data_IF_071671593727
#
_entry.id   IF_071671593727
#
_cell.length_a   1.000
_cell.length_b   1.000
_cell.length_c   1.000
_cell.angle_alpha   90.00
_cell.angle_beta   90.00
_cell.angle_gamma   90.00
#
_symmetry.space_group_name_H-M   'P 1'
#
loop_
_entity.id
_entity.type
_entity.pdbx_description
1 polymer ?
#
# COMPACT_ATOMS: atom_id res chain seq x y z
N UNK A 1 17.73 -53.97 -44.57
CA UNK A 1 18.52 -53.97 -43.98
C UNK A 1 19.04 -52.81 -43.78
N UNK A 2 20.15 -52.47 -42.89
CA UNK A 2 20.62 -51.01 -42.61
C UNK A 2 19.94 -49.52 -43.19
N UNK A 3 19.61 -49.26 -42.16
CA UNK A 3 20.00 -48.13 -40.85
C UNK A 3 21.34 -47.36 -40.65
N UNK A 4 21.20 -46.56 -40.96
CA UNK A 4 22.52 -45.29 -40.22
C UNK A 4 22.01 -43.68 -41.15
N UNK A 5 21.16 -43.47 -40.10
CA UNK A 5 21.40 -42.26 -38.88
C UNK A 5 22.83 -41.61 -38.89
N UNK A 6 22.89 -40.01 -39.03
CA UNK A 6 23.75 -38.99 -39.12
C UNK A 6 23.47 -38.08 -37.65
N UNK A 7 23.59 -38.91 -36.51
CA UNK A 7 23.31 -37.60 -35.70
C UNK A 7 25.21 -37.08 -35.49
N UNK A 8 25.25 -35.96 -35.19
CA UNK A 8 25.96 -35.16 -34.44
C UNK A 8 25.51 -33.71 -35.03
N UNK A 9 25.14 -32.16 -33.92
CA UNK A 9 25.83 -31.99 -32.69
C UNK A 9 26.75 -31.12 -32.55
N UNK A 10 25.63 -29.95 -33.00
CA UNK A 10 26.41 -28.69 -33.09
C UNK A 10 25.29 -27.41 -31.75
N UNK A 11 25.67 -28.11 -30.35
CA UNK A 11 24.84 -27.49 -29.69
C UNK A 11 24.97 -25.82 -29.42
N UNK A 12 24.20 -25.57 -30.39
CA UNK A 12 24.23 -23.62 -29.44
C UNK A 12 23.97 -23.85 -28.31
N UNK A 13 24.86 -23.51 -27.50
CA UNK A 13 24.54 -23.17 -25.87
C UNK A 13 23.81 -21.83 -26.34
N UNK A 14 22.83 -22.02 -25.62
CA UNK A 14 21.67 -20.83 -24.79
C UNK A 14 21.86 -20.69 -23.72
N UNK A 15 22.82 -19.21 -23.73
CA UNK A 15 22.97 -18.75 -22.84
C UNK A 15 21.56 -18.58 -21.94
N UNK A 16 21.67 -19.28 -20.90
CA UNK A 16 20.65 -19.20 -20.06
C UNK A 16 20.65 -18.22 -18.68
N UNK A 17 20.32 -16.81 -19.21
CA UNK A 17 20.37 -15.43 -18.65
C UNK A 17 19.74 -15.97 -16.87
N UNK A 18 20.75 -15.60 -15.92
CA UNK A 18 20.59 -16.09 -14.83
C UNK A 18 19.31 -15.54 -13.99
N UNK A 19 18.48 -14.83 -14.83
CA UNK A 19 17.53 -13.75 -13.85
C UNK A 19 16.18 -14.20 -13.48
N UNK A 20 15.81 -15.19 -14.04
CA UNK A 20 14.50 -16.54 -14.12
C UNK A 20 14.48 -16.50 -12.79
N UNK A 21 14.37 -15.54 -11.47
CA UNK A 21 14.22 -15.48 -10.11
C UNK A 21 12.88 -14.45 -10.28
N UNK A 22 12.30 -13.67 -10.89
CA UNK A 22 11.54 -12.69 -11.21
C UNK A 22 10.44 -13.19 -9.78
N UNK A 23 10.55 -12.66 -8.64
CA UNK A 23 10.22 -12.93 -8.17
C UNK A 23 8.22 -12.65 -8.30
N UNK A 24 7.68 -13.84 -8.41
CA UNK A 24 5.87 -14.05 -8.73
C UNK A 24 5.16 -12.96 -7.64
N UNK A 25 5.74 -12.03 -7.63
CA UNK A 25 4.78 -11.12 -6.84
C UNK A 25 4.18 -10.06 -7.89
N UNK A 26 2.51 -10.06 -7.83
CA UNK A 26 2.06 -8.95 -8.49
C UNK A 26 2.24 -7.91 -7.87
N UNK A 27 2.48 -6.84 -8.58
CA UNK A 27 2.43 -5.37 -7.99
C UNK A 27 1.12 -5.27 -7.25
N UNK A 28 1.19 -4.12 -6.45
CA UNK A 28 0.31 -4.13 -5.62
C UNK A 28 -0.47 -2.86 -6.39
N UNK A 29 -2.09 -3.06 -6.65
CA UNK A 29 -2.71 -2.51 -7.06
C UNK A 29 -2.27 -1.12 -6.67
N UNK A 30 -3.03 0.47 -6.90
CA UNK A 30 -3.29 1.50 -6.64
C UNK A 30 -4.97 1.32 -5.80
N UNK A 31 -5.68 0.73 -5.91
CA UNK A 31 -6.83 0.56 -5.36
C UNK A 31 -6.47 -0.19 -3.94
N UNK A 32 -5.53 -1.36 -3.92
CA UNK A 32 -4.95 -2.00 -2.77
C UNK A 32 -4.36 -1.56 -1.61
N UNK A 33 -3.46 -0.67 -2.72
CA UNK A 33 -2.42 0.71 -1.65
C UNK A 33 -3.57 1.68 -1.21
N UNK A 34 -4.75 1.78 -1.77
CA UNK A 34 -5.48 2.72 -1.08
C UNK A 34 -5.91 2.14 0.14
N UNK A 35 -6.68 1.41 -0.14
CA UNK A 35 -7.07 0.74 0.90
C UNK A 35 -6.40 -0.12 2.15
N UNK A 36 -5.09 -0.62 2.18
CA UNK A 36 -3.81 -0.83 2.98
C UNK A 36 -3.57 0.20 3.51
N UNK A 37 -3.72 1.59 3.12
CA UNK A 37 -3.00 2.80 3.79
C UNK A 37 -4.18 3.41 4.51
N UNK A 38 -5.23 3.15 4.23
CA UNK A 38 -5.78 3.81 4.90
C UNK A 38 -6.80 3.10 6.00
N UNK A 39 -6.70 1.73 6.42
CA UNK A 39 -6.85 0.97 6.94
C UNK A 39 -5.58 0.82 8.11
N UNK A 40 -4.48 0.64 7.65
CA UNK A 40 -3.26 1.23 8.54
C UNK A 40 -3.04 2.66 9.40
N UNK A 41 -3.64 3.58 8.31
CA UNK A 41 -3.43 4.99 9.14
C UNK A 41 -4.83 5.10 10.47
N UNK A 42 -5.95 4.55 10.23
CA UNK A 42 -7.20 4.30 10.96
C UNK A 42 -6.89 3.79 12.27
N UNK A 43 -6.07 2.28 11.84
CA UNK A 43 -5.61 1.57 12.98
C UNK A 43 -4.43 2.17 13.99
N UNK A 44 -3.61 2.89 13.21
CA UNK A 44 -2.60 3.90 13.95
C UNK A 44 -3.22 4.57 14.80
N UNK A 45 -4.67 5.75 14.56
CA UNK A 45 -5.08 6.53 15.06
C UNK A 45 -5.82 5.68 16.23
N UNK A 46 -6.74 4.67 16.00
CA UNK A 46 -6.89 3.48 17.28
C UNK A 46 -5.86 3.43 18.24
N UNK A 47 -4.45 3.61 17.90
CA UNK A 47 -3.67 2.91 19.03
C UNK A 47 -3.10 1.65 18.70
N UNK A 48 -4.16 0.82 17.78
CA UNK A 48 -3.73 -0.61 17.71
C UNK A 48 -2.49 -0.99 16.52
N UNK A 49 -1.93 -0.58 15.77
CA UNK A 49 -0.62 -0.25 15.12
C UNK A 49 0.29 1.41 15.21
N UNK A 50 1.65 0.74 15.50
CA UNK A 50 2.64 1.69 15.62
C UNK A 50 2.64 2.86 14.25
N UNK A 51 2.70 3.71 14.34
CA UNK A 51 2.40 5.20 13.41
C UNK A 51 3.80 4.67 12.33
N UNK A 52 5.12 3.97 13.16
CA UNK A 52 6.96 4.16 12.33
C UNK A 52 6.18 2.70 11.01
N UNK A 53 5.12 2.41 10.71
CA UNK A 53 5.03 1.26 9.70
C UNK A 53 4.54 1.60 8.59
N UNK A 54 3.86 3.33 9.25
CA UNK A 54 3.94 4.19 8.10
C UNK A 54 4.93 4.94 7.26
N UNK A 55 6.23 4.60 7.71
CA UNK A 55 6.85 5.77 7.22
C UNK A 55 7.46 5.47 5.47
N UNK A 56 7.32 4.02 5.02
CA UNK A 56 7.75 2.97 4.19
C UNK A 56 6.55 3.73 3.32
N UNK A 57 5.44 3.67 3.55
CA UNK A 57 4.49 4.26 2.51
C UNK A 57 4.04 5.72 2.12
N UNK A 58 4.61 6.20 3.04
CA UNK A 58 4.06 7.94 2.38
C UNK A 58 5.56 8.90 2.73
N UNK A 59 5.45 9.84 2.15
CA UNK A 59 6.32 11.11 2.19
C UNK A 59 6.98 11.60 3.32
N UNK A 60 8.02 12.12 3.57
CA UNK A 60 8.56 12.37 5.14
C UNK A 60 7.24 13.76 6.03
N UNK A 61 6.62 14.62 4.83
CA UNK A 61 5.63 15.52 4.99
C UNK A 61 4.86 14.93 5.73
N UNK A 62 3.90 13.76 4.88
CA UNK A 62 2.74 13.22 5.28
C UNK A 62 2.94 12.55 6.97
N UNK A 63 4.42 11.85 6.40
CA UNK A 63 4.45 10.92 7.99
C UNK A 63 4.60 12.14 9.01
N UNK A 64 4.78 13.35 9.08
CA UNK A 64 5.31 14.21 10.31
C UNK A 64 3.69 14.62 10.63
N UNK A 65 2.86 14.88 9.29
CA UNK A 65 1.24 15.29 9.44
C UNK A 65 0.97 14.72 10.41
N UNK A 66 0.79 13.17 9.84
CA UNK A 66 0.22 11.63 10.38
C UNK A 66 0.43 11.78 11.83
N UNK A 67 2.29 11.86 12.75
CA UNK A 67 2.71 12.05 13.52
C UNK A 67 2.05 13.15 14.52
N UNK A 68 1.76 14.11 14.19
CA UNK A 68 0.67 15.07 14.98
C UNK A 68 0.05 14.48 15.10
N UNK A 69 -1.10 14.90 14.10
CA UNK A 69 -2.83 13.97 14.70
C UNK A 69 -2.73 12.06 15.28
N UNK A 70 -2.16 11.68 15.33
CA UNK A 70 -1.86 10.53 15.78
C UNK A 70 -1.72 11.19 17.60
N UNK A 71 -1.03 11.75 17.73
CA UNK A 71 -0.65 12.61 18.91
C UNK A 71 -2.01 12.80 19.61
N UNK A 72 -2.62 13.60 18.75
CA UNK A 72 -3.75 14.71 19.33
C UNK A 72 -4.43 13.22 19.37
N UNK A 73 -5.19 12.51 18.46
CA UNK A 73 -6.03 11.26 19.05
C UNK A 73 -5.52 10.41 20.23
N UNK A 74 -4.34 10.31 20.27
CA UNK A 74 -3.91 9.46 21.99
C UNK A 74 -4.34 10.45 22.95
N UNK A 75 -4.19 12.03 22.66
CA UNK A 75 -4.28 12.33 23.93
C UNK A 75 -5.94 12.41 24.01
N UNK A 76 -6.30 12.60 23.20
CA UNK A 76 -7.81 12.26 23.07
C UNK A 76 -8.81 10.95 24.04
N UNK A 77 -8.15 9.75 23.40
CA UNK A 77 -8.35 8.92 23.91
C UNK A 77 -8.20 8.33 25.17
N UNK A 78 -7.04 9.14 25.65
CA UNK A 78 -6.35 9.17 27.70
C UNK A 78 -7.68 9.80 28.65
N UNK A 79 -7.97 11.44 27.71
CA UNK A 79 -9.11 12.03 28.22
C UNK A 79 -9.85 11.21 28.54
N UNK A 80 -10.67 10.72 27.61
CA UNK A 80 -11.77 9.90 27.48
C UNK A 80 -11.77 8.66 28.22
N UNK A 81 -10.97 7.68 28.15
CA UNK A 81 -10.63 6.57 29.21
C UNK A 81 -10.80 5.59 28.08
N UNK A 82 -10.46 5.82 26.49
CA UNK A 82 -10.88 5.01 25.46
C UNK A 82 -9.91 4.06 25.25
N UNK A 83 -10.03 2.71 25.59
CA UNK A 83 -9.32 2.18 25.53
C UNK A 83 -8.50 1.97 23.80
N UNK A 84 -7.19 0.90 23.43
CA UNK A 84 -6.91 1.15 22.25
C UNK A 84 -6.85 -0.45 21.90
N UNK A 85 -7.88 -0.32 20.08
CA UNK A 85 -8.58 -1.29 19.78
C UNK A 85 -8.73 -1.65 18.65
N UNK A 86 -8.45 -2.41 18.05
CA UNK A 86 -8.51 -2.83 16.58
C UNK A 86 -9.07 -2.39 15.89
N UNK A 87 -9.96 -1.46 15.03
CA UNK A 87 -11.13 -1.21 14.47
C UNK A 87 -11.58 -1.90 13.68
N UNK A 88 -13.22 -3.05 13.49
CA UNK A 88 -14.12 -3.25 12.13
C UNK A 88 -13.95 -2.20 11.47
N UNK A 89 -13.43 -2.02 9.81
CA UNK A 89 -13.42 -1.47 9.14
C UNK A 89 -13.45 -2.13 7.30
N UNK A 90 -14.82 -1.19 6.75
CA UNK A 90 -15.66 -1.53 5.95
C UNK A 90 -15.59 -0.54 5.01
N UNK A 91 -15.20 -1.27 3.60
CA UNK A 91 -14.52 0.10 2.99
C UNK A 91 -15.09 0.00 1.55
N UNK A 92 -16.28 1.70 1.22
CA UNK A 92 -16.44 1.25 0.53
C UNK A 92 -15.75 1.57 -0.74
N UNK A 93 -16.57 1.60 -2.52
CA UNK A 93 -15.89 1.90 -3.63
C UNK A 93 -15.08 2.96 -3.57
N UNK A 94 -13.72 2.37 -3.49
CA UNK A 94 -12.20 3.58 -4.29
C UNK A 94 -12.64 4.16 -5.51
N UNK A 95 -12.29 5.71 -5.37
CA UNK A 95 -13.10 6.10 -6.57
C UNK A 95 -11.40 6.92 -6.91
N UNK A 96 -10.89 6.68 -8.17
CA UNK A 96 -9.26 6.85 -8.45
C UNK A 96 -9.45 7.30 -9.58
N UNK A 97 -8.42 8.74 -9.62
CA UNK A 97 -8.26 9.09 -11.27
C UNK A 97 -7.06 8.94 -11.34
N UNK A 98 -6.04 9.19 -12.49
CA UNK A 98 -4.49 9.20 -12.53
C UNK A 98 -4.47 10.30 -13.04
N UNK A 99 -4.18 11.43 -12.52
CA UNK A 99 -4.23 12.59 -13.93
C UNK A 99 -2.56 12.90 -14.22
N UNK A 100 -1.74 11.93 -14.23
CA UNK A 100 -0.51 11.70 -15.08
C UNK A 100 -0.13 10.04 -14.92
N UNK A 101 1.14 9.81 -15.32
CA UNK A 101 1.02 8.49 -15.29
C UNK A 101 2.36 8.25 -13.95
N UNK A 102 1.69 7.25 -13.49
CA UNK A 102 2.32 6.85 -12.00
C UNK A 102 2.17 7.88 -10.75
N UNK A 103 1.09 8.73 -11.13
CA UNK A 103 0.45 9.63 -10.15
C UNK A 103 -1.13 9.11 -9.70
N UNK A 104 -1.42 8.93 -8.73
CA UNK A 104 -2.96 8.30 -8.35
C UNK A 104 -3.43 9.51 -7.19
N UNK A 105 -4.71 9.71 -7.70
CA UNK A 105 -5.61 10.26 -6.77
C UNK A 105 -6.76 9.74 -6.53
N UNK A 106 -6.98 9.42 -5.33
CA UNK A 106 -7.60 8.39 -4.83
C UNK A 106 -8.82 8.90 -3.46
N UNK A 107 -10.04 8.61 -3.11
CA UNK A 107 -11.07 8.81 -2.25
C UNK A 107 -11.63 7.12 -2.10
N UNK A 108 -11.82 7.30 -1.09
CA UNK A 108 -12.01 6.25 -0.19
C UNK A 108 -13.06 6.36 1.55
N UNK A 109 -14.62 6.06 1.19
CA UNK A 109 -15.19 6.15 2.36
C UNK A 109 -14.61 4.68 2.98
N UNK A 110 -14.84 4.98 4.98
CA UNK A 110 -14.15 3.64 5.54
C UNK A 110 -15.34 3.80 6.68
N UNK A 111 -16.07 2.88 6.71
CA UNK A 111 -17.36 2.77 7.62
C UNK A 111 -16.55 2.02 9.05
N UNK A 112 -16.68 2.72 10.27
CA UNK A 112 -16.39 2.08 11.34
C UNK A 112 -17.95 1.80 12.20
N UNK A 113 -17.66 1.25 13.52
CA UNK A 113 -18.75 0.82 14.36
C UNK A 113 -19.80 2.21 14.70
N UNK A 114 -19.28 3.60 14.64
CA UNK A 114 -20.01 4.75 15.05
C UNK A 114 -19.69 5.85 14.37
N UNK A 115 -19.20 5.75 13.08
CA UNK A 115 -18.92 6.86 12.31
C UNK A 115 -18.03 6.43 10.64
N UNK A 116 -18.51 7.00 9.76
CA UNK A 116 -17.98 6.87 8.47
C UNK A 116 -16.63 8.05 8.43
N UNK A 117 -15.48 7.67 7.74
CA UNK A 117 -14.52 8.74 7.48
C UNK A 117 -14.01 8.74 6.28
N UNK A 118 -14.00 9.44 5.23
CA UNK A 118 -13.63 9.62 4.06
C UNK A 118 -11.84 9.93 4.20
N UNK A 119 -11.52 8.91 3.53
CA UNK A 119 -10.11 8.93 3.24
C UNK A 119 -9.60 9.75 1.67
N UNK A 120 -8.56 10.81 1.90
CA UNK A 120 -8.33 10.73 0.32
C UNK A 120 -6.74 11.34 0.29
N UNK A 121 -6.47 10.04 -0.87
CA UNK A 121 -4.78 10.06 -0.74
C UNK A 121 -3.96 10.41 -2.29
N UNK A 122 -3.11 10.96 -2.33
CA UNK A 122 -2.20 10.95 -3.23
C UNK A 122 -1.04 10.36 -3.24
N UNK A 123 -1.11 9.23 -4.58
CA UNK A 123 0.14 8.08 -4.63
C UNK A 123 0.78 8.40 -5.50
N UNK A 124 2.22 8.03 -5.40
CA UNK A 124 3.16 8.10 -6.50
C UNK A 124 4.31 7.00 -6.71
N UNK A 125 4.40 6.56 -7.88
CA UNK A 125 5.58 5.48 -8.08
C UNK A 125 6.92 5.98 -7.92
N UNK A 126 7.25 5.53 -6.76
CA UNK A 126 8.87 5.52 -6.07
C UNK A 126 9.56 4.15 -6.44
N UNK A 127 10.01 4.07 -7.63
CA UNK A 127 11.26 2.50 -6.94
C UNK A 127 9.92 1.31 -7.36
N UNK A 128 8.87 1.22 -8.28
CA UNK A 128 8.11 0.70 -8.41
C UNK A 128 6.93 0.27 -7.27
N UNK A 129 7.11 1.09 -6.49
CA UNK A 129 6.19 0.91 -5.27
C UNK A 129 5.42 2.27 -5.16
N UNK A 130 3.85 1.90 -4.54
CA UNK A 130 3.15 3.33 -4.28
C UNK A 130 3.52 4.13 -2.61
N UNK A 131 3.58 5.22 -3.25
CA UNK A 131 4.39 6.25 -2.11
C UNK A 131 2.75 7.33 -1.58
N UNK A 132 2.37 7.05 -0.75
CA UNK A 132 1.58 8.60 -0.74
C UNK A 132 2.32 9.93 0.04
N UNK A 133 1.95 11.04 -1.24
CA UNK A 133 2.08 11.99 -0.93
C UNK A 133 1.59 13.64 -0.02
N UNK A 134 0.14 13.18 -0.86
CA UNK A 134 -0.94 13.17 0.37
C UNK A 134 -1.71 12.86 0.80
N UNK A 135 -2.23 12.98 2.07
CA UNK A 135 -3.06 12.28 3.02
C UNK A 135 -4.15 12.75 3.65
N UNK A 136 -5.25 12.83 3.31
CA UNK A 136 -6.54 13.38 4.94
C UNK A 136 -7.10 12.50 4.92
N UNK A 137 -8.03 12.72 6.17
CA UNK A 137 -8.82 11.83 6.97
C UNK A 137 -9.75 12.84 7.52
N UNK A 138 -11.16 12.66 6.87
CA UNK A 138 -12.26 13.57 7.03
C UNK A 138 -12.63 13.16 8.71
#
# INVERSE_FOLDING_TARGET
MRHLSAVEGCGALAAVSPDSLSSNVRPITAEAAVEALARSVLEVMAGARDIDQLARWVTADVFATLRNRVRVSTQARLAHGVRRHRPILRFGRVHIAEPSPGIVEAVVVVHGRGRSRGVAVRLETVRGRWRASALHIL
#
